data_IF_206484075175
#
_entry.id   IF_206484075175
#
_cell.length_a   1.000
_cell.length_b   1.000
_cell.length_c   1.000
_cell.angle_alpha   90.00
_cell.angle_beta   90.00
_cell.angle_gamma   90.00
#
_symmetry.space_group_name_H-M   'P 1'
#
loop_
_entity.id
_entity.type
_entity.pdbx_description
1 polymer ?
#
# COMPACT_ATOMS: atom_id res chain seq x y z
N UNK A 1 45.09 -70.63 -9.98
CA UNK A 1 45.15 -69.87 -8.99
C UNK A 1 44.40 -68.62 -8.84
N UNK A 2 43.15 -68.18 -8.76
CA UNK A 2 42.81 -67.06 -8.97
C UNK A 2 42.12 -66.33 -7.60
N UNK A 3 42.89 -65.44 -7.09
CA UNK A 3 42.64 -64.46 -5.98
C UNK A 3 41.73 -63.53 -6.20
N UNK A 4 40.47 -63.82 -5.31
CA UNK A 4 39.16 -63.03 -5.65
C UNK A 4 39.97 -61.56 -5.17
N UNK A 5 39.40 -60.33 -6.05
CA UNK A 5 39.84 -58.69 -5.31
C UNK A 5 38.27 -58.47 -4.85
N UNK A 6 38.32 -58.60 -3.47
CA UNK A 6 37.40 -58.22 -2.58
C UNK A 6 37.26 -56.23 -2.51
N UNK A 7 36.21 -56.00 -2.99
CA UNK A 7 36.19 -54.18 -3.65
C UNK A 7 35.71 -54.46 -2.52
N UNK A 8 36.52 -53.28 -1.25
CA UNK A 8 35.62 -52.80 -0.38
C UNK A 8 34.88 -51.45 -0.56
N UNK A 9 33.35 -51.23 -1.08
CA UNK A 9 32.20 -50.22 -1.06
C UNK A 9 32.71 -49.52 0.12
N UNK A 10 33.30 -48.70 0.70
CA UNK A 10 33.51 -47.73 1.58
C UNK A 10 31.87 -46.99 1.08
N UNK A 11 30.67 -47.49 2.24
CA UNK A 11 29.87 -46.59 2.25
C UNK A 11 30.06 -45.54 2.86
N UNK A 12 30.33 -44.26 2.21
CA UNK A 12 30.06 -43.02 2.58
C UNK A 12 28.93 -42.97 3.80
N UNK A 13 28.47 -43.35 4.35
CA UNK A 13 27.57 -42.67 5.10
C UNK A 13 27.27 -41.29 5.46
N UNK A 14 26.92 -40.73 4.72
CA UNK A 14 26.09 -39.43 4.73
C UNK A 14 25.57 -38.95 5.80
N UNK A 15 26.17 -38.55 6.49
CA UNK A 15 26.12 -38.11 7.90
C UNK A 15 25.33 -36.78 7.93
N UNK A 16 24.96 -36.45 6.98
CA UNK A 16 23.93 -35.49 6.67
C UNK A 16 22.64 -35.39 8.35
N UNK A 17 23.35 -34.55 9.02
CA UNK A 17 22.47 -34.01 10.30
C UNK A 17 21.93 -33.28 9.40
N UNK A 18 20.34 -34.09 9.29
CA UNK A 18 19.38 -33.03 9.20
C UNK A 18 19.37 -32.21 10.46
N UNK A 19 19.86 -31.39 10.72
CA UNK A 19 19.72 -29.78 10.99
C UNK A 19 18.57 -29.43 10.95
N UNK A 20 17.61 -29.75 11.84
CA UNK A 20 16.07 -29.85 11.64
C UNK A 20 16.64 -27.91 11.81
N UNK A 21 16.57 -27.11 10.88
CA UNK A 21 16.66 -25.99 11.20
C UNK A 21 15.22 -25.26 10.78
N UNK A 22 14.87 -25.21 12.73
CA UNK A 22 13.58 -24.65 12.29
C UNK A 22 13.33 -23.49 11.79
N UNK A 23 12.92 -23.26 11.01
CA UNK A 23 11.95 -22.14 9.98
C UNK A 23 10.99 -21.17 10.70
N UNK A 24 11.12 -20.39 11.12
CA UNK A 24 10.07 -19.88 11.47
C UNK A 24 8.83 -19.45 10.39
N UNK A 25 7.66 -19.80 10.61
CA UNK A 25 6.27 -19.99 9.91
C UNK A 25 5.54 -19.03 10.22
N UNK A 26 5.34 -18.14 9.39
CA UNK A 26 4.57 -16.54 9.12
C UNK A 26 3.43 -17.28 8.71
N UNK A 27 1.87 -16.64 9.81
CA UNK A 27 0.96 -17.01 9.39
C UNK A 27 0.62 -15.64 8.21
N UNK A 28 -0.51 -15.93 7.06
CA UNK A 28 -0.85 -14.76 6.62
C UNK A 28 -1.73 -13.87 7.36
N UNK A 29 -1.46 -12.64 6.82
CA UNK A 29 -2.37 -11.55 7.55
C UNK A 29 -3.86 -11.70 7.55
N UNK A 30 -4.30 -11.17 8.78
CA UNK A 30 -4.91 -10.87 9.04
C UNK A 30 -6.09 -9.34 9.18
N UNK A 31 -7.01 -8.75 8.15
CA UNK A 31 -7.10 -7.29 8.44
C UNK A 31 -7.68 -7.06 9.64
N UNK A 32 -7.82 -6.57 10.20
CA UNK A 32 -9.25 -6.42 11.40
C UNK A 32 -9.76 -4.78 11.33
N UNK A 33 -9.25 -4.15 10.89
CA UNK A 33 -10.13 -2.43 10.87
C UNK A 33 -9.41 -2.28 8.92
N UNK A 34 -10.68 -1.56 8.75
CA UNK A 34 -10.77 -0.80 7.22
C UNK A 34 -10.91 0.56 7.78
N UNK A 35 -10.45 1.28 6.81
CA UNK A 35 -10.41 3.25 7.05
C UNK A 35 -10.52 3.19 5.08
N UNK A 36 -10.34 4.87 5.17
CA UNK A 36 -10.54 5.16 4.02
C UNK A 36 -9.00 5.03 3.43
N UNK A 37 -8.25 5.26 4.94
CA UNK A 37 -6.46 5.78 4.45
C UNK A 37 -5.82 5.05 5.57
N UNK A 38 -6.35 4.34 5.93
CA UNK A 38 -5.36 2.91 7.20
C UNK A 38 -6.03 1.60 6.96
N UNK A 39 -5.15 0.58 7.04
CA UNK A 39 -5.68 -0.69 7.24
C UNK A 39 -4.43 -1.32 8.42
N UNK A 40 -5.44 -2.01 9.26
CA UNK A 40 -4.97 -2.64 10.63
C UNK A 40 -4.87 -4.37 10.38
N UNK A 41 -3.50 -4.81 10.37
CA UNK A 41 -3.35 -5.89 10.27
C UNK A 41 -2.67 -6.38 10.91
N UNK A 42 -2.73 -7.92 11.56
CA UNK A 42 -2.65 -8.85 12.73
C UNK A 42 -1.71 -10.07 11.95
N UNK A 43 -0.69 -10.65 12.29
CA UNK A 43 -0.04 -11.95 11.85
C UNK A 43 0.07 -12.46 13.33
N UNK A 44 0.66 -14.04 12.68
CA UNK A 44 1.38 -14.51 13.90
C UNK A 44 2.67 -15.55 13.68
N UNK A 45 3.28 -15.65 14.32
CA UNK A 45 5.02 -16.63 13.82
C UNK A 45 4.70 -17.69 15.17
N UNK A 46 4.93 -18.63 14.38
CA UNK A 46 5.70 -19.88 14.98
C UNK A 46 6.78 -20.52 14.51
N UNK A 47 7.37 -21.26 15.71
CA UNK A 47 9.40 -21.65 15.10
C UNK A 47 10.16 -21.09 16.52
N UNK A 48 11.25 -20.96 16.22
CA UNK A 48 12.31 -20.22 17.57
C UNK A 48 11.72 -18.58 17.51
N UNK A 49 11.59 -17.97 18.46
CA UNK A 49 11.08 -16.58 18.54
C UNK A 49 12.28 -16.05 18.70
N UNK A 50 13.25 -17.10 19.96
CA UNK A 50 14.46 -16.05 20.07
C UNK A 50 15.75 -15.91 19.35
N UNK A 51 14.96 -16.09 17.51
CA UNK A 51 16.14 -16.29 16.64
C UNK A 51 15.59 -14.97 15.37
N UNK A 52 14.23 -14.48 16.14
CA UNK A 52 13.57 -13.25 15.49
C UNK A 52 14.01 -11.85 15.42
N UNK A 53 14.62 -11.32 15.05
CA UNK A 53 15.45 -10.18 15.00
C UNK A 53 14.61 -8.76 14.93
N UNK A 54 13.63 -9.08 13.82
CA UNK A 54 12.54 -8.38 13.03
C UNK A 54 11.39 -8.39 12.76
N UNK A 55 10.44 -8.20 13.00
CA UNK A 55 8.71 -8.44 12.38
C UNK A 55 8.00 -7.39 11.97
N UNK A 56 7.59 -7.46 11.01
CA UNK A 56 6.39 -6.06 10.23
C UNK A 56 5.64 -6.94 9.32
N UNK A 57 5.24 -5.55 8.25
CA UNK A 57 4.65 -6.44 7.01
C UNK A 57 5.28 -5.19 5.89
N UNK A 58 4.64 -6.06 4.85
CA UNK A 58 5.60 -5.18 3.49
C UNK A 58 3.73 -5.07 2.54
N UNK A 59 3.97 -3.99 1.75
CA UNK A 59 2.73 -4.29 1.09
C UNK A 59 2.84 -3.10 0.07
N UNK A 60 1.97 -3.67 -0.99
CA UNK A 60 1.64 -2.54 -2.55
C UNK A 60 0.76 -2.10 -3.05
N UNK A 61 0.18 -1.13 -3.72
CA UNK A 61 -0.72 -1.53 -4.49
C UNK A 61 -0.31 -2.00 -5.84
N UNK A 62 0.60 -2.30 -5.95
CA UNK A 62 1.34 -2.40 -7.60
C UNK A 62 1.96 -3.59 -7.82
N UNK A 63 2.54 -4.26 -6.78
CA UNK A 63 3.45 -5.40 -6.37
C UNK A 63 2.38 -6.45 -6.01
N UNK A 64 2.01 -7.43 -6.73
CA UNK A 64 1.25 -8.44 -6.35
C UNK A 64 1.40 -9.49 -5.17
N UNK A 65 3.02 -9.38 -5.43
CA UNK A 65 3.71 -10.11 -3.85
C UNK A 65 4.69 -9.56 -3.24
N UNK A 66 4.70 -8.05 -2.71
CA UNK A 66 5.12 -7.48 -1.94
C UNK A 66 6.57 -8.05 -0.94
N UNK A 67 7.33 -7.15 -0.93
CA UNK A 67 8.96 -7.36 -0.46
C UNK A 67 9.38 -6.30 0.73
N UNK A 68 10.36 -6.57 1.79
CA UNK A 68 11.05 -5.87 2.01
C UNK A 68 11.28 -4.42 1.02
N UNK A 69 11.36 -4.60 -0.32
CA UNK A 69 11.65 -3.60 -0.96
C UNK A 69 11.02 -2.47 -1.38
N UNK A 70 9.16 -2.88 -1.22
CA UNK A 70 7.88 -2.16 -1.31
C UNK A 70 7.68 -1.59 0.15
N UNK A 71 6.68 -0.80 0.28
CA UNK A 71 6.19 -0.44 1.96
C UNK A 71 6.57 -1.49 2.69
N UNK A 72 6.96 -0.97 3.58
CA UNK A 72 7.29 -1.73 5.12
C UNK A 72 6.99 -0.76 6.09
N UNK A 73 6.59 -1.69 7.35
CA UNK A 73 6.08 -1.50 8.50
C UNK A 73 6.36 -2.34 9.33
N UNK A 74 7.10 -2.00 10.79
CA UNK A 74 7.08 -2.43 11.80
C UNK A 74 6.09 -3.05 12.04
N UNK A 75 6.12 -3.94 13.10
CA UNK A 75 4.97 -4.93 14.15
C UNK A 75 5.73 -4.19 15.24
N UNK A 76 4.36 -4.44 15.71
CA UNK A 76 4.28 -4.30 17.67
C UNK A 76 4.59 -5.76 18.42
N UNK A 77 4.89 -5.77 20.17
CA UNK A 77 4.70 -6.85 19.99
C UNK A 77 3.63 -8.17 20.24
N UNK A 78 2.33 -7.56 19.74
CA UNK A 78 1.37 -8.29 19.15
C UNK A 78 1.69 -8.75 18.09
N UNK A 79 2.53 -8.73 17.12
CA UNK A 79 2.73 -8.93 15.95
C UNK A 79 1.27 -8.12 14.80
N UNK A 80 1.22 -6.80 15.09
CA UNK A 80 -0.02 -5.82 14.65
C UNK A 80 0.58 -4.93 14.29
N UNK A 81 0.10 -3.97 13.41
CA UNK A 81 0.87 -2.91 12.51
C UNK A 81 -0.60 -2.14 11.83
N UNK A 82 -0.89 -0.73 11.94
CA UNK A 82 -1.46 0.11 11.05
C UNK A 82 -0.63 0.44 10.09
N UNK A 83 -0.97 0.43 8.60
CA UNK A 83 -0.89 0.76 7.43
C UNK A 83 -1.70 1.73 7.09
N UNK A 84 -0.78 3.03 7.47
CA UNK A 84 -1.33 4.58 7.38
C UNK A 84 -1.12 5.04 5.64
N UNK A 85 -1.47 6.48 5.37
CA UNK A 85 -1.40 6.91 3.99
C UNK A 85 -1.68 6.81 3.17
N UNK A 86 -2.43 5.72 3.09
CA UNK A 86 -3.15 4.50 2.10
C UNK A 86 -4.22 5.53 1.21
N UNK A 87 -4.71 5.52 -0.39
CA UNK A 87 -5.30 5.84 -0.98
C UNK A 87 -6.41 5.08 -0.77
N UNK A 88 -7.99 5.89 -1.15
CA UNK A 88 -9.05 5.45 -0.46
C UNK A 88 -9.29 4.51 -1.92
N UNK A 89 -10.59 3.51 -1.38
CA UNK A 89 -10.85 2.41 -2.69
C UNK A 89 -10.11 2.29 -3.05
N UNK A 90 -8.73 1.69 -2.82
CA UNK A 90 -7.60 0.60 -3.84
C UNK A 90 -6.85 -0.28 -2.68
N UNK A 91 -6.93 -1.08 -3.66
CA UNK A 91 -6.50 -2.53 -3.32
C UNK A 91 -5.21 -2.84 -2.66
N UNK A 92 -4.96 -3.51 -1.52
CA UNK A 92 -3.13 -3.71 -1.13
C UNK A 92 -3.17 -5.09 -0.94
N UNK A 93 -2.10 -5.19 -2.04
CA UNK A 93 -1.45 -6.38 -1.60
C UNK A 93 -0.84 -6.66 -0.19
N UNK A 94 -0.81 -7.51 0.71
CA UNK A 94 -0.29 -7.32 2.14
C UNK A 94 0.44 -8.64 2.61
N UNK A 95 1.65 -8.82 3.18
CA UNK A 95 2.59 -9.98 3.73
C UNK A 95 3.36 -9.54 4.76
N UNK A 96 3.23 -10.25 5.91
CA UNK A 96 3.97 -10.59 6.82
C UNK A 96 5.12 -10.73 6.77
N UNK A 97 6.19 -10.35 7.56
CA UNK A 97 7.60 -11.05 7.44
C UNK A 97 7.83 -10.93 8.86
N UNK A 98 9.27 -11.94 9.24
CA UNK A 98 10.09 -11.84 10.35
C UNK A 98 11.48 -12.07 9.53
N UNK A 99 12.38 -11.60 10.11
CA UNK A 99 14.04 -11.63 9.72
C UNK A 99 14.31 -12.41 10.84
N UNK A 100 15.00 -13.41 10.40
CA UNK A 100 16.04 -14.43 11.37
C UNK A 100 16.47 -15.68 10.38
N UNK A 101 17.54 -15.85 11.37
CA UNK A 101 18.67 -16.09 10.59
C UNK A 101 19.11 -15.76 9.43
N UNK A 102 19.47 -14.49 9.24
CA UNK A 102 20.42 -13.51 8.12
C UNK A 102 19.31 -13.64 7.01
N UNK A 103 18.05 -14.10 7.23
CA UNK A 103 16.84 -13.79 5.60
C UNK A 103 15.62 -13.77 6.12
N UNK A 104 14.71 -13.13 5.46
CA UNK A 104 13.18 -13.05 5.32
C UNK A 104 12.67 -14.33 5.16
N UNK A 105 11.54 -15.10 6.05
CA UNK A 105 10.69 -15.45 5.87
C UNK A 105 9.41 -14.27 5.63
N UNK A 106 8.45 -14.68 4.35
CA UNK A 106 7.09 -14.14 4.65
C UNK A 106 6.20 -15.29 4.28
N UNK A 107 4.77 -14.52 4.49
CA UNK A 107 3.90 -15.33 4.46
C UNK A 107 3.42 -15.11 3.47
N UNK A 108 1.98 -16.11 3.30
CA UNK A 108 0.93 -15.87 1.90
C UNK A 108 0.89 -14.86 1.64
N UNK A 109 0.23 -13.58 0.42
CA UNK A 109 -0.47 -12.54 0.27
C UNK A 109 -1.62 -12.62 0.60
N UNK A 110 -2.21 -11.76 1.32
CA UNK A 110 -3.69 -11.15 1.51
C UNK A 110 -3.89 -9.93 0.89
N UNK A 111 -4.95 -10.01 0.56
CA UNK A 111 -5.31 -8.45 -0.65
C UNK A 111 -6.51 -7.68 -0.11
N UNK A 112 -6.42 -6.57 0.22
CA UNK A 112 -7.52 -5.49 1.26
C UNK A 112 -7.79 -4.50 0.48
N UNK A 113 -9.14 -3.78 0.32
CA UNK A 113 -9.13 -2.70 -0.31
C UNK A 113 -9.42 -1.50 0.93
N UNK A 114 -9.32 -0.58 0.86
CA UNK A 114 -9.41 0.72 1.56
C UNK A 114 -10.59 0.78 1.71
N UNK A 115 -11.33 1.75 2.32
CA UNK A 115 -13.15 2.27 1.92
C UNK A 115 -12.78 3.40 1.22
N UNK A 116 -14.35 3.39 0.46
CA UNK A 116 -14.28 4.54 -0.21
C UNK A 116 -14.46 5.75 0.36
N UNK A 117 -13.88 7.17 0.39
CA UNK A 117 -14.38 8.56 0.95
C UNK A 117 -15.45 8.53 0.35
N UNK A 118 -16.47 8.87 1.44
CA UNK A 118 -17.75 9.42 0.70
C UNK A 118 -18.00 11.11 0.00
N UNK A 119 -18.79 11.35 -0.81
CA UNK A 119 -18.49 12.74 -1.01
C UNK A 119 -18.20 13.92 -0.19
N UNK A 120 -19.47 13.67 1.34
CA UNK A 120 -19.26 14.55 2.21
C UNK A 120 -17.83 14.65 2.77
N UNK A 121 -16.70 13.34 2.92
CA UNK A 121 -16.03 13.41 3.92
C UNK A 121 -15.05 14.11 2.49
N UNK A 122 -14.64 14.43 1.31
CA UNK A 122 -13.85 14.74 0.30
C UNK A 122 -14.38 16.08 0.55
N UNK A 123 -15.68 17.07 0.56
CA UNK A 123 -15.83 18.36 0.83
C UNK A 123 -15.48 18.71 2.57
N UNK A 124 -15.45 18.35 3.00
CA UNK A 124 -14.85 18.36 4.35
C UNK A 124 -13.70 18.43 4.68
N UNK A 125 -12.84 17.71 3.80
CA UNK A 125 -11.35 17.71 3.61
C UNK A 125 -10.71 18.64 2.61
N UNK A 126 -11.63 19.47 1.39
CA UNK A 126 -11.23 20.03 0.35
C UNK A 126 -10.55 21.07 0.90
N UNK A 127 -9.84 21.52 0.52
CA UNK A 127 -8.13 22.81 0.46
C UNK A 127 -8.66 23.25 -0.97
N UNK A 128 -9.63 24.55 -0.79
CA UNK A 128 -9.41 25.17 -2.14
C UNK A 128 -8.20 25.62 -2.62
N UNK A 129 -7.93 25.41 -3.74
CA UNK A 129 -6.43 25.99 -4.33
C UNK A 129 -6.54 27.34 -4.16
N UNK A 130 -5.69 27.65 -3.35
CA UNK A 130 -4.71 29.48 -3.35
C UNK A 130 -4.50 29.64 -4.74
N UNK A 131 -5.22 30.32 -5.75
CA UNK A 131 -4.36 31.08 -7.03
C UNK A 131 -4.12 32.80 -6.17
N UNK A 132 -3.20 32.91 -6.46
CA UNK A 132 -2.42 34.01 -6.63
C UNK A 132 -3.19 34.94 -8.13
N UNK A 133 -4.47 35.13 -8.21
CA UNK A 133 -4.92 36.02 -9.50
C UNK A 133 -4.36 37.43 -8.78
N UNK A 134 -3.70 37.96 -9.98
CA UNK A 134 -3.64 39.34 -10.49
C UNK A 134 -4.33 39.83 -10.89
N UNK A 135 -5.70 39.97 -9.84
CA UNK A 135 -7.30 40.97 -10.08
C UNK A 135 -6.53 42.14 -10.93
N UNK A 136 -5.70 42.97 -10.67
CA UNK A 136 -4.83 44.28 -11.05
C UNK A 136 -5.21 44.63 -12.93
N UNK A 137 -4.76 43.61 -13.63
CA UNK A 137 -5.22 43.85 -14.44
C UNK A 137 -7.18 43.64 -15.01
N UNK A 138 -7.95 43.24 -14.54
CA UNK A 138 -9.21 43.07 -14.15
C UNK A 138 -10.19 44.32 -14.08
N UNK A 139 -9.25 45.00 -13.15
CA UNK A 139 -9.89 46.80 -12.24
C UNK A 139 -9.55 47.53 -13.50
N UNK A 140 -8.72 47.35 -15.04
CA UNK A 140 -8.36 48.31 -15.47
C UNK A 140 -9.67 48.02 -16.36
N UNK A 141 -10.45 49.27 -16.45
CA UNK A 141 -11.71 49.04 -17.52
C UNK A 141 -11.31 49.56 -18.79
N UNK A 142 -9.89 49.83 -19.16
CA UNK A 142 -9.50 50.16 -20.38
C UNK A 142 -9.23 49.11 -21.54
N UNK A 143 -8.68 47.83 -20.26
CA UNK A 143 -8.64 46.32 -21.37
C UNK A 143 -9.79 45.79 -21.07
N UNK A 144 -11.32 45.85 -20.71
CA UNK A 144 -11.80 45.38 -21.19
C UNK A 144 -12.34 44.69 -22.48
N UNK A 145 -11.69 45.20 -23.49
CA UNK A 145 -11.94 44.37 -24.88
C UNK A 145 -11.04 43.22 -25.02
N UNK A 146 -10.32 43.39 -24.08
CA UNK A 146 -9.04 42.26 -24.40
C UNK A 146 -9.64 41.11 -23.30
N UNK A 147 -10.50 41.25 -22.24
CA UNK A 147 -11.25 40.32 -21.17
C UNK A 147 -12.02 38.95 -21.92
N UNK A 148 -11.56 37.88 -22.13
CA UNK A 148 -11.84 36.53 -22.30
C UNK A 148 -13.02 36.44 -21.46
N UNK A 149 -13.57 37.39 -20.81
CA UNK A 149 -14.76 36.79 -19.75
C UNK A 149 -15.88 37.76 -20.14
N UNK A 150 -16.76 36.50 -20.35
CA UNK A 150 -18.38 36.40 -20.55
C UNK A 150 -18.86 37.33 -19.66
N UNK A 151 -20.13 37.71 -19.94
CA UNK A 151 -20.61 38.32 -18.93
C UNK A 151 -20.94 37.03 -18.21
N UNK A 152 -20.51 36.59 -17.22
CA UNK A 152 -21.39 35.55 -16.39
C UNK A 152 -22.53 35.80 -15.47
N UNK A 153 -23.86 35.37 -16.09
CA UNK A 153 -24.80 36.20 -14.67
C UNK A 153 -25.15 34.52 -14.29
N UNK A 154 -25.52 34.26 -12.80
CA UNK A 154 -26.36 33.09 -12.56
C UNK A 154 -25.15 31.64 -12.80
N UNK A 155 -24.02 31.41 -12.53
CA UNK A 155 -23.04 30.27 -12.69
C UNK A 155 -23.33 28.96 -12.27
N UNK A 156 -24.21 27.99 -13.05
CA UNK A 156 -23.81 26.62 -12.14
C UNK A 156 -22.91 25.95 -12.47
N UNK A 157 -22.57 25.40 -11.42
CA UNK A 157 -21.55 24.35 -11.57
C UNK A 157 -22.18 22.68 -11.18
N UNK A 158 -22.09 22.03 -12.04
CA UNK A 158 -22.07 20.63 -11.77
C UNK A 158 -21.31 19.93 -12.61
N UNK A 159 -20.92 19.06 -11.61
CA UNK A 159 -20.05 17.77 -11.24
C UNK A 159 -20.71 16.61 -12.39
N UNK A 160 -20.49 16.06 -13.53
CA UNK A 160 -20.97 15.28 -14.46
C UNK A 160 -20.31 13.88 -14.00
N UNK A 161 -20.70 12.53 -14.68
CA UNK A 161 -20.58 11.68 -14.13
C UNK A 161 -19.00 10.95 -15.08
N UNK A 162 -18.74 12.20 -15.73
CA UNK A 162 -17.26 11.73 -16.36
C UNK A 162 -15.97 12.44 -15.66
N UNK A 163 -16.61 12.75 -14.08
CA UNK A 163 -15.46 13.32 -13.62
C UNK A 163 -15.20 15.19 -13.64
N UNK A 164 -15.63 15.57 -14.87
CA UNK A 164 -15.72 17.14 -14.94
C UNK A 164 -16.42 18.08 -14.77
N UNK A 165 -16.14 19.10 -14.02
CA UNK A 165 -16.92 20.18 -13.66
C UNK A 165 -17.43 21.03 -15.08
N UNK A 166 -18.44 21.25 -15.43
CA UNK A 166 -19.15 21.78 -16.14
C UNK A 166 -20.00 23.43 -15.44
N UNK A 167 -19.65 24.27 -16.14
CA UNK A 167 -20.42 25.28 -15.63
C UNK A 167 -21.19 26.18 -16.98
N UNK A 168 -22.55 26.53 -16.59
CA UNK A 168 -23.45 26.64 -17.00
C UNK A 168 -23.83 28.44 -16.68
N UNK A 169 -23.84 28.75 -17.56
CA UNK A 169 -23.86 30.47 -17.53
C UNK A 169 -25.65 31.09 -18.71
N UNK A 170 -25.91 32.09 -17.69
CA UNK A 170 -27.13 32.54 -18.75
C UNK A 170 -26.47 33.55 -19.19
N UNK A 171 -26.92 34.01 -20.51
CA UNK A 171 -26.12 35.26 -21.83
C UNK A 171 -27.34 36.26 -21.43
N UNK A 172 -26.77 37.31 -20.69
CA UNK A 172 -27.35 38.66 -20.99
C UNK A 172 -27.30 39.54 -22.43
N UNK A 173 -28.67 39.11 -23.00
CA UNK A 173 -28.42 39.90 -24.13
C UNK A 173 -29.21 41.53 -23.47
#
# INVERSE_FOLDING_TARGET
MFLPIFLVLAACSDNSEDIDRYYATVSTPKVTTTTPTSLTVTASVTGDLNQIVKKGFCYSAAASVPTIKDHVVDADENFSASLSTLTSGTSYYIRAYVYCDSRYVYSEVVTATTESLSLDDELKNYVAPTYSDDYTSISDWSKRSQWNLANVHDPSVVLAEDGYYYMYQTDAS
#
